data_IF_962593803666
#
_entry.id   IF_962593803666
#
_cell.length_a   1.000
_cell.length_b   1.000
_cell.length_c   1.000
_cell.angle_alpha   90.00
_cell.angle_beta   90.00
_cell.angle_gamma   90.00
#
_symmetry.space_group_name_H-M   'P 1'
#
loop_
_entity.id
_entity.type
_entity.pdbx_description
1 polymer ?
#
# COMPACT_ATOMS: atom_id res chain seq x y z
N UNK A 1 -6.54 12.63 16.46
CA UNK A 1 -6.65 12.67 15.25
C UNK A 1 -6.35 11.21 15.28
N UNK A 2 -7.04 10.95 13.55
CA UNK A 2 -6.74 9.59 13.51
C UNK A 2 -6.49 9.29 12.06
N UNK A 3 -5.28 8.41 11.75
CA UNK A 3 -4.63 8.16 10.79
C UNK A 3 -4.90 6.90 9.94
N UNK A 4 -4.77 6.82 8.99
CA UNK A 4 -4.40 5.47 7.90
C UNK A 4 -3.19 5.43 7.62
N UNK A 5 -2.60 4.59 7.87
CA UNK A 5 -1.44 4.23 6.64
C UNK A 5 -1.81 3.74 5.21
N UNK A 6 -1.70 4.06 4.50
CA UNK A 6 -1.82 3.82 2.85
C UNK A 6 -1.37 2.85 2.61
N UNK A 7 0.05 2.30 2.87
CA UNK A 7 0.99 1.61 2.54
C UNK A 7 2.23 1.01 3.74
N UNK A 8 2.23 -0.16 4.39
CA UNK A 8 3.17 -0.66 5.41
C UNK A 8 2.70 -2.12 5.48
N UNK A 9 4.31 -2.83 4.96
CA UNK A 9 4.22 -4.34 5.35
C UNK A 9 4.30 -4.90 6.32
N UNK A 10 3.26 -4.97 7.61
CA UNK A 10 3.34 -5.60 8.76
C UNK A 10 3.58 -7.11 9.22
N UNK A 11 3.66 -8.02 7.84
CA UNK A 11 3.96 -9.29 8.04
C UNK A 11 5.51 -8.93 8.45
N UNK A 12 6.39 -8.10 8.07
CA UNK A 12 7.85 -7.66 8.56
C UNK A 12 8.13 -7.00 9.85
N UNK A 13 6.55 -6.77 10.42
CA UNK A 13 6.81 -6.02 11.80
C UNK A 13 6.20 -6.44 12.85
N UNK A 14 6.70 -6.06 14.27
CA UNK A 14 6.70 -6.73 15.27
C UNK A 14 4.95 -6.39 15.95
N UNK A 15 4.48 -6.71 16.94
CA UNK A 15 3.57 -6.55 17.71
C UNK A 15 3.39 -5.15 18.65
N UNK A 16 4.65 -4.95 18.80
CA UNK A 16 5.22 -3.54 19.28
C UNK A 16 4.90 -2.20 18.72
N UNK A 17 5.24 -2.59 17.09
CA UNK A 17 4.89 -1.54 16.12
C UNK A 17 3.55 -1.18 16.04
N UNK A 18 2.27 -2.59 16.30
CA UNK A 18 0.91 -1.86 16.44
C UNK A 18 0.70 -0.88 17.74
N UNK A 19 1.18 -1.89 18.72
CA UNK A 19 0.46 -0.72 19.86
C UNK A 19 1.16 0.84 19.48
N UNK A 20 2.11 0.83 19.27
CA UNK A 20 3.14 2.06 19.03
C UNK A 20 2.14 2.81 17.64
N UNK A 21 1.57 2.22 16.83
CA UNK A 21 0.75 2.70 15.93
C UNK A 21 -0.36 3.55 16.03
N UNK A 22 -0.87 2.34 16.96
CA UNK A 22 -2.00 2.92 17.73
C UNK A 22 -2.41 3.88 18.34
N UNK A 23 -1.03 4.14 19.42
CA UNK A 23 -0.64 5.26 20.12
C UNK A 23 -0.57 6.39 19.49
N UNK A 24 0.15 6.06 18.34
CA UNK A 24 0.17 7.19 17.67
C UNK A 24 -1.28 7.92 17.01
N UNK A 25 -2.39 7.38 16.75
CA UNK A 25 -3.80 7.26 15.97
C UNK A 25 -3.50 6.89 14.99
N UNK A 26 -3.16 5.87 14.62
CA UNK A 26 -3.28 4.70 13.57
C UNK A 26 -4.34 4.28 13.81
N UNK A 27 -5.09 3.81 13.09
CA UNK A 27 -6.45 3.08 13.13
C UNK A 27 -6.49 1.80 11.61
N UNK A 28 -6.17 2.09 10.64
CA UNK A 28 -6.34 1.49 9.40
C UNK A 28 -4.86 1.41 8.77
N UNK A 29 -4.58 0.41 8.21
CA UNK A 29 -3.52 0.23 7.67
C UNK A 29 -4.06 -0.46 6.05
N UNK A 30 -3.28 -0.39 4.87
CA UNK A 30 -2.99 -1.37 3.89
C UNK A 30 -1.75 -1.86 3.92
N UNK A 31 -1.90 -3.33 3.60
CA UNK A 31 -0.43 -4.18 3.31
C UNK A 31 -0.46 -4.57 2.32
N UNK A 32 0.31 -3.91 1.07
CA UNK A 32 0.40 -4.42 -0.56
C UNK A 32 1.38 -5.54 -0.43
N UNK A 33 0.65 -6.84 -1.04
CA UNK A 33 1.50 -8.22 -1.21
C UNK A 33 3.15 -7.91 -1.60
N UNK A 34 4.03 -8.13 -1.00
CA UNK A 34 5.39 -7.50 -0.91
C UNK A 34 6.43 -8.75 -0.92
N UNK A 35 7.70 -8.62 -0.94
CA UNK A 35 8.39 -9.93 -0.90
C UNK A 35 8.50 -10.01 0.29
N UNK A 36 8.34 -11.45 1.03
CA UNK A 36 8.10 -12.37 1.79
C UNK A 36 9.64 -12.58 2.36
N UNK A 37 10.92 -11.73 2.24
CA UNK A 37 12.00 -11.75 2.92
C UNK A 37 12.87 -13.12 2.39
N UNK A 38 12.40 -14.03 1.65
CA UNK A 38 13.41 -15.00 0.70
C UNK A 38 12.62 -15.18 -0.52
N UNK A 39 13.32 -15.21 -1.43
CA UNK A 39 12.54 -15.71 -2.76
C UNK A 39 12.35 -17.20 -2.58
N UNK A 40 10.76 -16.34 -3.39
CA UNK A 40 9.80 -17.35 -3.34
C UNK A 40 10.14 -18.97 -4.53
N UNK A 41 9.95 -20.25 -4.02
CA UNK A 41 10.22 -20.98 -4.82
C UNK A 41 9.32 -21.69 -5.69
N UNK A 42 8.07 -21.88 -5.55
CA UNK A 42 6.86 -21.62 -6.63
C UNK A 42 6.01 -20.46 -6.31
N UNK A 43 4.48 -20.34 -6.81
CA UNK A 43 3.52 -19.42 -7.00
C UNK A 43 2.90 -20.28 -5.65
N UNK A 44 2.89 -21.25 -5.00
CA UNK A 44 1.99 -22.01 -3.97
C UNK A 44 2.57 -20.83 -2.16
N UNK A 45 3.56 -20.47 -2.47
CA UNK A 45 4.00 -19.40 -1.51
C UNK A 45 3.59 -18.36 -1.17
N UNK A 46 3.05 -17.75 -2.41
CA UNK A 46 2.26 -16.61 -2.48
C UNK A 46 0.56 -16.75 -2.03
N UNK A 47 0.28 -17.90 -1.83
CA UNK A 47 -1.09 -18.19 -1.71
C UNK A 47 -1.30 -18.46 -0.17
N UNK A 48 -0.06 -19.14 0.66
CA UNK A 48 0.08 -19.31 2.13
C UNK A 48 0.07 -18.03 2.44
N UNK A 49 0.85 -16.91 1.92
CA UNK A 49 1.05 -15.47 2.26
C UNK A 49 0.12 -14.45 1.93
N UNK A 50 -0.90 -15.11 1.03
CA UNK A 50 -2.37 -14.08 0.80
C UNK A 50 -3.22 -14.47 1.85
N UNK A 51 -3.20 -15.90 2.07
CA UNK A 51 -4.07 -16.22 3.34
C UNK A 51 -3.49 -15.76 5.03
N UNK A 52 -2.49 -15.60 4.75
CA UNK A 52 -1.85 -14.94 6.38
C UNK A 52 -2.51 -12.82 5.82
N UNK A 53 -2.40 -12.48 4.92
CA UNK A 53 -2.82 -11.43 4.91
C UNK A 53 -4.13 -11.27 4.89
N UNK A 54 -4.91 -12.03 4.33
CA UNK A 54 -6.15 -11.89 4.68
C UNK A 54 -7.14 -12.67 5.81
N UNK A 55 -5.96 -13.81 6.45
CA UNK A 55 -6.42 -14.23 8.06
C UNK A 55 -6.07 -13.53 9.06
N UNK A 56 -4.39 -13.63 9.19
CA UNK A 56 -3.63 -13.83 10.34
C UNK A 56 -3.65 -12.17 10.69
N UNK A 57 -3.29 -11.29 9.54
CA UNK A 57 -2.61 -10.33 9.76
C UNK A 57 -3.94 -8.95 10.03
N UNK A 58 -5.29 -9.61 9.72
CA UNK A 58 -6.34 -8.90 10.14
C UNK A 58 -6.30 -9.00 11.66
N UNK A 59 -6.28 -10.59 12.05
CA UNK A 59 -6.36 -10.66 13.29
C UNK A 59 -5.63 -10.45 14.18
N UNK A 60 -4.01 -10.28 13.65
CA UNK A 60 -2.97 -9.60 14.88
C UNK A 60 -3.22 -7.93 14.94
N UNK A 61 -3.67 -7.67 13.65
CA UNK A 61 -3.84 -5.75 13.98
C UNK A 61 -5.32 -5.64 14.76
N UNK A 62 -6.26 -6.13 14.48
CA UNK A 62 -7.40 -5.92 15.55
C UNK A 62 -7.12 -6.20 16.82
N UNK A 63 -6.01 -7.17 17.60
CA UNK A 63 -5.69 -7.31 18.96
C UNK A 63 -5.43 -5.43 19.31
N UNK A 64 -4.77 -4.44 18.55
CA UNK A 64 -4.64 -3.68 18.88
C UNK A 64 -4.84 -2.52 18.36
N UNK A 65 -6.33 -2.69 18.16
CA UNK A 65 -7.59 -1.52 17.49
C UNK A 65 -6.63 -1.31 15.81
N UNK A 66 -6.55 -1.84 15.49
CA UNK A 66 -6.11 -1.61 14.00
C UNK A 66 -6.92 -2.36 12.83
N UNK A 67 -7.42 -1.35 12.11
CA UNK A 67 -8.21 -2.37 10.86
C UNK A 67 -7.19 -2.24 10.06
N UNK A 68 -6.89 -4.02 9.71
CA UNK A 68 -6.30 -4.21 8.48
C UNK A 68 -6.73 -4.71 7.07
N UNK A 69 -5.92 -4.53 5.83
CA UNK A 69 -6.44 -4.46 4.89
C UNK A 69 -5.75 -5.03 3.83
N UNK A 70 -5.53 -5.52 2.95
CA UNK A 70 -4.12 -5.70 1.96
C UNK A 70 -4.51 -5.39 -0.04
N UNK A 71 -3.75 -5.34 -0.35
CA UNK A 71 -3.48 -5.36 -1.54
C UNK A 71 -2.86 -6.13 -2.03
N UNK A 72 -3.25 -7.32 -2.80
CA UNK A 72 -3.00 -8.51 -3.43
C UNK A 72 -2.05 -8.49 -5.01
N UNK A 73 -1.39 -8.79 -5.26
CA UNK A 73 -0.59 -8.53 -6.91
C UNK A 73 0.43 -9.68 -6.83
N UNK A 74 1.04 -10.22 -8.31
CA UNK A 74 2.45 -10.28 -8.06
C UNK A 74 3.56 -9.35 -8.09
N UNK A 75 4.22 -8.97 -7.62
CA UNK A 75 5.17 -7.67 -7.17
C UNK A 75 5.89 -7.22 -8.14
N UNK A 76 6.13 -6.38 -8.51
CA UNK A 76 7.24 -6.22 -10.08
C UNK A 76 8.40 -6.96 -9.71
N UNK A 77 9.49 -6.94 -9.12
CA UNK A 77 10.39 -7.47 -8.00
C UNK A 77 10.24 -9.29 -8.62
N UNK A 78 9.58 -9.47 -8.25
CA UNK A 78 9.07 -11.00 -8.41
C UNK A 78 8.58 -11.45 -9.93
N UNK A 79 8.24 -10.60 -10.36
CA UNK A 79 7.80 -10.44 -11.81
C UNK A 79 8.45 -11.13 -12.52
N UNK A 80 9.78 -11.03 -12.40
CA UNK A 80 11.20 -11.63 -13.49
C UNK A 80 11.51 -12.88 -13.16
N UNK A 81 11.16 -13.94 -12.16
CA UNK A 81 11.09 -14.90 -12.05
C UNK A 81 9.55 -15.71 -12.33
N UNK A 82 10.05 -16.64 -13.81
CA UNK A 82 9.15 -17.53 -14.13
C UNK A 82 8.29 -18.16 -12.92
N UNK A 83 8.92 -18.43 -12.09
CA UNK A 83 8.60 -19.70 -10.99
C UNK A 83 6.93 -18.98 -10.41
N UNK A 84 7.36 -17.76 -10.79
CA UNK A 84 6.63 -16.67 -9.69
C UNK A 84 5.20 -16.26 -10.69
N UNK A 85 5.57 -16.33 -11.94
CA UNK A 85 4.04 -15.59 -13.12
C UNK A 85 2.81 -16.80 -12.97
N UNK A 86 2.62 -17.97 -12.67
CA UNK A 86 1.29 -18.90 -12.12
C UNK A 86 0.52 -18.06 -11.02
N UNK A 87 1.12 -17.04 -9.93
CA UNK A 87 0.33 -16.65 -9.36
C UNK A 87 -0.97 -15.74 -10.23
N UNK A 88 -0.61 -15.12 -11.47
CA UNK A 88 -1.52 -14.06 -12.11
C UNK A 88 -2.78 -15.43 -12.21
N UNK A 89 -2.85 -16.67 -12.31
CA UNK A 89 -3.93 -17.18 -12.77
C UNK A 89 -4.18 -17.20 -11.51
N UNK A 90 -4.12 -17.21 -10.41
CA UNK A 90 -4.79 -17.46 -9.09
C UNK A 90 -5.26 -16.67 -8.56
N UNK A 91 -4.65 -15.30 -9.02
CA UNK A 91 -5.10 -14.14 -7.93
C UNK A 91 -6.67 -13.48 -8.24
N UNK A 92 -7.39 -14.19 -9.85
CA UNK A 92 -8.80 -13.76 -9.47
C UNK A 92 -9.59 -14.71 -8.47
N UNK A 93 -9.17 -15.80 -7.66
CA UNK A 93 -9.97 -16.26 -6.43
C UNK A 93 -9.92 -15.41 -5.08
N UNK A 94 -8.58 -14.60 -5.05
CA UNK A 94 -8.19 -13.81 -4.23
C UNK A 94 -9.16 -12.34 -4.46
N UNK A 95 -8.84 -11.85 -5.49
CA UNK A 95 -9.72 -10.68 -5.60
C UNK A 95 -10.98 -10.46 -5.77
N UNK A 96 -12.22 -11.44 -5.29
CA UNK A 96 -13.10 -11.01 -4.77
C UNK A 96 -13.42 -11.01 -3.53
N UNK A 97 -12.50 -11.52 -2.91
CA UNK A 97 -12.44 -11.75 -1.01
C UNK A 97 -12.26 -10.32 -0.17
N UNK A 98 -13.42 -10.23 0.62
CA UNK A 98 -13.34 -9.11 1.78
C UNK A 98 -11.76 -8.80 2.41
N UNK A 99 -11.71 -7.48 2.33
CA UNK A 99 -10.56 -6.78 3.03
C UNK A 99 -9.44 -6.87 1.61
N UNK A 100 -9.55 -7.40 0.54
CA UNK A 100 -8.65 -7.37 -0.52
C UNK A 100 -9.46 -5.75 -1.11
N UNK A 101 -8.84 -4.68 -1.06
CA UNK A 101 -9.13 -3.14 -1.50
C UNK A 101 -8.71 -2.92 -2.57
N UNK A 102 -7.51 -3.19 -2.81
CA UNK A 102 -6.55 -2.74 -4.26
C UNK A 102 -5.93 -3.94 -5.17
N UNK A 103 -5.82 -4.07 -6.56
CA UNK A 103 -4.27 -4.86 -7.11
C UNK A 103 -3.06 -4.08 -6.98
N UNK A 104 -2.27 -4.94 -5.83
CA UNK A 104 -1.30 -3.65 -5.63
C UNK A 104 -0.51 -4.65 -5.00
N UNK A 105 0.83 -4.43 -4.76
CA UNK A 105 1.80 -3.36 -5.39
C UNK A 105 2.10 -4.00 -6.79
N UNK A 106 1.55 -2.89 -7.75
CA UNK A 106 2.27 -3.31 -9.25
C UNK A 106 3.05 -2.77 -10.12
N UNK A 107 3.90 -2.93 -11.00
CA UNK A 107 4.75 -1.98 -11.53
C UNK A 107 5.75 -2.24 -12.18
N UNK A 108 7.00 -1.64 -12.23
CA UNK A 108 8.46 -1.67 -12.29
C UNK A 108 9.02 -1.41 -11.59
N UNK A 109 10.30 -2.32 -11.39
CA UNK A 109 11.54 -2.65 -10.48
C UNK A 109 12.40 -1.83 -11.63
N UNK A 110 12.62 -2.56 -12.79
CA UNK A 110 13.83 -2.81 -13.95
C UNK A 110 13.56 -3.00 -14.93
N UNK A 111 12.09 -2.42 -15.25
CA UNK A 111 11.54 -2.15 -16.52
C UNK A 111 11.60 -3.09 -17.13
N UNK A 112 11.44 -4.29 -17.27
CA UNK A 112 11.98 -5.44 -18.09
C UNK A 112 10.69 -5.77 -18.85
N UNK A 113 10.41 -6.62 -19.80
CA UNK A 113 8.83 -7.53 -20.74
C UNK A 113 8.49 -8.10 -20.07
N UNK A 114 9.21 -8.67 -19.02
CA UNK A 114 8.54 -9.66 -17.76
C UNK A 114 7.60 -8.55 -16.69
N UNK A 115 8.08 -7.96 -16.49
CA UNK A 115 7.07 -6.33 -15.50
C UNK A 115 6.28 -5.31 -16.57
N UNK A 116 6.39 -5.84 -17.64
CA UNK A 116 5.87 -4.69 -18.82
C UNK A 116 4.03 -5.61 -18.57
N UNK A 117 4.47 -7.18 -18.76
CA UNK A 117 3.53 -8.19 -19.26
C UNK A 117 2.92 -8.53 -17.96
N UNK A 118 3.06 -8.16 -17.21
CA UNK A 118 2.88 -8.81 -15.02
C UNK A 118 1.95 -7.38 -14.57
N UNK A 119 2.51 -6.31 -15.42
CA UNK A 119 2.05 -5.19 -14.71
C UNK A 119 0.25 -4.27 -16.05
N UNK A 120 0.47 -4.98 -17.40
CA UNK A 120 -0.85 -4.85 -18.32
C UNK A 120 -1.75 -5.81 -17.64
N UNK A 121 -1.65 -7.49 -17.48
CA UNK A 121 -1.96 -8.26 -16.94
C UNK A 121 -3.11 -8.26 -15.68
N UNK A 122 -2.49 -7.67 -14.43
CA UNK A 122 -3.08 -6.71 -13.50
C UNK A 122 -3.62 -5.75 -13.39
N UNK A 123 -3.38 -4.68 -14.46
CA UNK A 123 -4.60 -3.80 -14.59
C UNK A 123 -5.85 -4.30 -14.94
N UNK A 124 -5.43 -5.61 -16.40
CA UNK A 124 -6.90 -5.81 -16.89
C UNK A 124 -7.76 -6.68 -15.46
N UNK A 125 -7.01 -7.33 -14.77
CA UNK A 125 -7.32 -8.41 -12.94
C UNK A 125 -8.50 -7.35 -12.62
N UNK A 126 -7.74 -5.65 -12.65
CA UNK A 126 -7.78 -4.58 -11.65
C UNK A 126 -9.31 -4.16 -12.15
N UNK A 127 -9.08 -3.93 -13.45
CA UNK A 127 -10.47 -3.66 -14.08
C UNK A 127 -11.74 -4.77 -14.07
N UNK A 128 -11.40 -5.91 -14.21
CA UNK A 128 -12.44 -7.18 -14.13
C UNK A 128 -13.22 -7.36 -12.93
N UNK A 129 -12.46 -7.02 -11.62
CA UNK A 129 -12.95 -7.46 -10.68
C UNK A 129 -13.32 -6.05 -9.56
N UNK A 130 -13.00 -4.15 -10.93
CA UNK A 130 -13.89 -3.47 -10.32
C UNK A 130 -13.24 -2.22 -8.99
N UNK A 131 -11.46 -3.41 -9.32
CA UNK A 131 -10.62 -2.54 -8.00
C UNK A 131 -9.62 -1.46 -8.44
N UNK A 132 -9.07 -0.57 -7.23
CA UNK A 132 -8.49 0.42 -7.59
C UNK A 132 -6.89 -0.37 -7.68
N UNK A 133 -6.36 0.27 -7.98
CA UNK A 133 -4.62 -0.28 -8.27
C UNK A 133 -3.84 0.47 -7.49
N UNK A 134 -3.05 0.03 -7.11
CA UNK A 134 -1.51 0.73 -6.21
C UNK A 134 -0.36 0.45 -6.81
N UNK A 135 -0.26 1.61 -7.42
CA UNK A 135 1.59 1.10 -8.88
C UNK A 135 2.49 1.68 -7.76
N UNK A 136 3.37 1.09 -7.93
CA UNK A 136 5.07 0.63 -7.63
C UNK A 136 5.67 1.84 -8.72
N UNK A 137 6.23 2.56 -8.44
CA UNK A 137 7.51 3.47 -9.48
C UNK A 137 9.09 2.97 -9.07
N UNK A 138 9.63 2.98 -9.81
CA UNK A 138 10.96 2.01 -9.81
C UNK A 138 11.82 3.28 -9.21
N UNK A 139 12.70 2.41 -8.36
CA UNK A 139 13.89 3.23 -7.42
C UNK A 139 14.77 3.85 -8.23
N UNK A 140 15.06 3.60 -9.49
CA UNK A 140 16.16 3.81 -10.25
C UNK A 140 15.22 4.44 -11.42
N UNK A 141 15.76 5.65 -12.44
CA UNK A 141 15.31 6.00 -13.64
C UNK A 141 13.53 6.45 -13.33
N UNK A 142 13.55 6.91 -12.00
CA UNK A 142 11.66 7.38 -11.82
C UNK A 142 11.07 8.16 -12.82
N UNK A 143 11.54 9.01 -13.21
CA UNK A 143 10.45 9.73 -14.46
C UNK A 143 10.34 8.76 -15.90
N UNK A 144 11.51 7.95 -16.08
CA UNK A 144 11.48 7.21 -17.44
C UNK A 144 10.28 6.27 -17.25
N UNK A 145 10.48 5.27 -15.69
CA UNK A 145 9.30 4.52 -15.19
C UNK A 145 8.27 5.06 -15.16
N UNK A 146 8.03 6.09 -14.41
CA UNK A 146 6.44 6.70 -14.09
C UNK A 146 5.92 7.32 -15.51
N UNK A 147 6.96 7.52 -16.63
CA UNK A 147 5.74 7.47 -17.78
C UNK A 147 5.38 6.54 -18.42
N UNK A 148 6.67 5.48 -18.39
CA UNK A 148 6.20 4.16 -18.90
C UNK A 148 4.55 3.20 -18.48
N UNK A 149 4.80 3.88 -16.97
CA UNK A 149 3.38 3.70 -15.76
C UNK A 149 2.43 4.14 -16.96
N UNK A 150 2.21 5.77 -17.01
CA UNK A 150 1.40 5.99 -17.11
C UNK A 150 0.76 5.85 -18.67
N UNK A 151 1.76 5.20 -20.00
CA UNK A 151 1.61 5.03 -21.08
C UNK A 151 0.45 3.05 -21.03
N UNK A 152 1.16 2.22 -20.04
CA UNK A 152 0.12 1.19 -19.69
C UNK A 152 -1.03 1.56 -19.58
N UNK A 153 -0.84 2.33 -18.05
CA UNK A 153 -2.55 2.97 -17.32
C UNK A 153 -3.54 3.07 -18.66
N UNK A 154 -2.64 3.90 -19.34
CA UNK A 154 -3.65 4.72 -20.79
C UNK A 154 -4.23 3.57 -22.04
N UNK A 155 -2.94 2.66 -22.03
CA UNK A 155 -3.22 1.47 -22.70
C UNK A 155 -4.59 0.75 -22.04
N UNK A 156 -4.76 0.64 -20.55
CA UNK A 156 -5.87 -0.35 -19.87
C UNK A 156 -6.87 -0.08 -19.99
N UNK A 157 -8.06 -0.49 -19.51
CA UNK A 157 -9.45 -0.51 -18.76
C UNK A 157 -9.81 0.31 -17.42
N UNK A 158 -8.44 0.47 -16.94
CA UNK A 158 -8.59 1.31 -15.36
C UNK A 158 -8.50 3.16 -15.71
N UNK A 159 -9.27 3.41 -15.31
CA UNK A 159 -9.64 4.94 -15.72
C UNK A 159 -8.34 5.70 -14.07
N UNK A 160 -8.00 6.57 -14.97
CA UNK A 160 -6.54 6.94 -13.96
C UNK A 160 -6.82 7.61 -12.49
N UNK A 161 -8.55 8.28 -12.20
CA UNK A 161 -9.03 8.06 -11.08
C UNK A 161 -8.77 7.29 -9.99
N UNK A 162 -8.22 5.69 -10.58
CA UNK A 162 -8.15 4.37 -9.84
C UNK A 162 -7.10 4.10 -9.74
N UNK A 163 -6.09 4.69 -10.19
CA UNK A 163 -5.16 4.69 -10.29
C UNK A 163 -4.38 4.89 -8.88
N UNK A 164 -3.40 4.62 -8.13
CA UNK A 164 -2.63 5.06 -7.11
C UNK A 164 -1.14 4.98 -7.34
N UNK A 165 -0.33 5.88 -7.83
CA UNK A 165 0.97 5.88 -8.26
C UNK A 165 1.85 6.35 -6.83
N UNK A 166 2.38 5.27 -6.53
CA UNK A 166 2.95 5.36 -5.12
C UNK A 166 4.59 5.58 -5.64
N UNK A 167 5.33 6.32 -4.08
CA UNK A 167 6.88 6.14 -4.35
C UNK A 167 6.97 7.53 -5.43
N UNK A 168 6.45 8.19 -5.35
CA UNK A 168 6.37 9.89 -5.68
C UNK A 168 7.52 10.64 -4.84
N UNK A 169 8.12 11.42 -5.75
CA UNK A 169 8.87 12.79 -5.16
C UNK A 169 8.54 13.74 -5.94
N UNK A 170 9.69 15.26 -5.93
CA UNK A 170 9.76 15.99 -6.72
C UNK A 170 9.61 15.96 -8.08
N UNK A 171 10.61 15.10 -8.48
CA UNK A 171 10.81 14.93 -10.04
C UNK A 171 9.58 14.47 -10.97
N UNK A 172 8.90 13.58 -10.29
CA UNK A 172 7.60 12.66 -10.49
C UNK A 172 6.19 13.36 -10.38
N UNK A 173 6.02 13.92 -9.17
CA UNK A 173 4.51 14.46 -8.72
C UNK A 173 3.81 15.16 -9.87
N UNK A 174 4.73 16.16 -10.99
CA UNK A 174 3.64 16.97 -11.29
C UNK A 174 3.43 16.26 -12.84
N UNK A 175 3.87 15.31 -13.02
CA UNK A 175 3.60 14.28 -14.62
C UNK A 175 2.29 13.43 -13.89
N UNK A 176 2.16 12.96 -12.47
CA UNK A 176 1.27 12.14 -11.73
C UNK A 176 0.02 12.79 -12.20
N UNK A 177 0.05 13.90 -11.28
CA UNK A 177 -0.70 15.31 -11.07
C UNK A 177 -1.40 15.50 -12.13
N UNK A 178 -0.35 15.76 -13.26
CA UNK A 178 -1.24 16.30 -14.72
C UNK A 178 -1.81 14.65 -14.75
N UNK A 179 -1.99 13.64 -15.07
CA UNK A 179 -2.63 12.65 -15.35
C UNK A 179 -4.05 12.30 -14.24
N UNK A 180 -4.06 13.03 -13.97
CA UNK A 180 -5.22 12.99 -12.81
C UNK A 180 -5.31 11.87 -12.08
N UNK A 181 -4.38 10.49 -11.79
CA UNK A 181 -3.90 9.95 -10.63
C UNK A 181 -3.98 10.43 -9.68
N UNK A 182 -4.37 9.49 -8.41
CA UNK A 182 -4.26 9.63 -7.08
C UNK A 182 -2.19 9.59 -6.87
N UNK A 183 -2.27 10.40 -5.90
CA UNK A 183 -0.79 10.60 -5.39
C UNK A 183 0.03 10.22 -4.27
N UNK A 184 0.76 8.87 -4.01
CA UNK A 184 1.43 7.99 -3.40
C UNK A 184 2.61 8.27 -2.41
N UNK A 185 2.92 9.01 -1.56
CA UNK A 185 4.29 9.26 -1.05
C UNK A 185 4.68 8.20 0.16
N UNK A 186 5.62 7.93 -0.11
CA UNK A 186 6.75 7.11 0.86
C UNK A 186 7.46 7.78 1.36
N UNK A 187 7.16 7.93 2.84
CA UNK A 187 8.45 8.61 3.61
C UNK A 187 8.90 7.91 4.31
N UNK A 188 10.10 7.22 4.30
CA UNK A 188 10.81 6.23 4.49
C UNK A 188 12.32 6.85 4.80
N UNK A 189 12.98 6.18 5.88
CA UNK A 189 14.75 6.65 5.78
C UNK A 189 15.56 6.70 4.95
N UNK A 190 16.52 7.46 4.76
CA UNK A 190 17.31 7.50 4.12
C UNK A 190 17.22 7.11 2.58
N UNK A 191 16.32 6.58 1.79
CA UNK A 191 16.33 6.03 1.11
C UNK A 191 14.97 6.85 -0.04
N UNK A 192 14.16 7.02 0.77
CA UNK A 192 13.05 8.16 0.04
C UNK A 192 12.46 9.12 -0.30
N UNK A 193 11.63 9.69 -0.17
CA UNK A 193 10.65 11.25 0.75
C UNK A 193 11.91 11.23 2.24
N UNK A 194 11.69 12.14 3.23
CA UNK A 194 11.43 12.67 4.58
C UNK A 194 10.40 13.91 4.34
N UNK A 195 10.13 13.85 5.86
CA UNK A 195 8.92 14.82 6.31
C UNK A 195 8.40 16.15 5.70
N UNK A 196 10.04 16.68 5.64
CA UNK A 196 10.05 17.85 4.88
C UNK A 196 9.58 18.48 3.82
N UNK A 197 10.50 17.29 2.98
CA UNK A 197 9.90 17.17 1.54
C UNK A 197 8.56 17.08 1.43
N UNK A 198 8.33 16.12 2.27
CA UNK A 198 6.67 15.61 1.80
C UNK A 198 5.71 17.53 2.34
N UNK A 199 6.13 17.83 3.14
CA UNK A 199 5.63 19.33 3.33
C UNK A 199 5.78 20.14 2.86
N UNK A 200 6.94 20.32 1.57
CA UNK A 200 6.91 21.11 0.88
C UNK A 200 6.43 20.81 -0.55
N UNK A 201 6.03 19.47 -0.97
CA UNK A 201 4.99 19.07 -2.32
C UNK A 201 3.39 19.05 -1.51
N UNK A 202 3.23 19.29 -0.52
CA UNK A 202 1.79 19.67 -0.62
C UNK A 202 1.74 20.94 -0.34
N UNK A 203 2.75 22.19 0.14
CA UNK A 203 2.52 23.38 -0.59
C UNK A 203 2.39 23.71 -1.58
N UNK A 204 3.21 22.99 -2.35
CA UNK A 204 3.30 23.50 -4.25
C UNK A 204 2.42 22.55 -4.91
N UNK A 205 1.52 21.48 -4.81
CA UNK A 205 0.63 20.98 -4.99
C UNK A 205 -0.65 20.74 -4.39
N UNK A 206 -0.88 20.57 -3.30
CA UNK A 206 -1.87 20.99 -2.72
C UNK A 206 -2.19 19.53 -1.76
N UNK A 207 -2.54 19.49 -0.85
CA UNK A 207 -3.51 18.17 0.11
C UNK A 207 -4.34 17.07 -0.75
N UNK A 208 -4.85 17.53 -2.16
CA UNK A 208 -5.66 16.59 -2.61
C UNK A 208 -5.85 15.77 -2.77
N UNK A 209 -6.26 14.71 -3.43
CA UNK A 209 -5.94 13.44 -3.73
C UNK A 209 -4.29 12.90 -3.53
N UNK A 210 -3.82 13.23 -2.19
CA UNK A 210 -2.33 12.67 -1.79
C UNK A 210 -2.45 11.80 -0.68
N UNK A 211 -1.54 10.45 -0.78
CA UNK A 211 -1.60 9.29 0.10
C UNK A 211 -0.35 9.70 0.87
N UNK A 212 -0.05 9.65 2.26
CA UNK A 212 1.51 9.52 2.65
C UNK A 212 1.47 8.12 4.02
N UNK A 213 2.60 7.55 3.26
CA UNK A 213 2.89 6.35 3.65
C UNK A 213 4.11 6.06 4.62
N UNK A 214 3.73 5.59 5.75
CA UNK A 214 5.20 4.83 6.08
C UNK A 214 6.24 3.73 5.08
N UNK A 215 5.37 3.07 4.10
CA UNK A 215 6.10 1.71 3.97
C UNK A 215 7.06 1.27 4.11
N UNK A 216 6.89 0.96 6.11
CA UNK A 216 7.92 0.60 6.68
C UNK A 216 7.54 -1.55 6.08
N UNK A 217 9.07 -1.83 6.59
CA UNK A 217 9.08 -2.94 6.06
C UNK A 217 10.12 -3.83 6.62
N UNK A 218 11.02 -4.93 6.22
CA UNK A 218 12.25 -5.37 7.01
C UNK A 218 13.61 -4.72 6.98
N UNK A 219 13.47 -3.53 6.60
CA UNK A 219 14.67 -2.48 6.33
C UNK A 219 14.85 -1.56 7.53
N UNK A 220 15.46 -1.00 8.09
CA UNK A 220 15.52 0.27 9.03
C UNK A 220 14.55 1.15 8.58
N UNK A 221 13.65 0.82 9.55
CA UNK A 221 12.18 1.76 8.59
C UNK A 221 11.33 1.76 10.05
N UNK A 222 10.70 3.12 10.00
CA UNK A 222 9.87 3.47 11.09
C UNK A 222 8.19 3.69 10.41
N UNK A 223 7.41 2.80 11.43
CA UNK A 223 6.01 2.55 11.67
C UNK A 223 5.14 4.22 11.78
N UNK A 224 5.58 5.13 12.25
CA UNK A 224 5.03 6.29 12.82
C UNK A 224 5.64 7.23 11.89
N UNK A 225 6.12 7.13 10.89
CA UNK A 225 6.35 7.95 9.59
C UNK A 225 5.11 8.38 9.37
N UNK A 226 4.01 8.29 9.28
CA UNK A 226 2.58 8.90 9.29
C UNK A 226 2.73 10.35 10.19
N UNK A 227 2.17 9.63 11.53
CA UNK A 227 2.34 10.96 12.92
C UNK A 227 3.53 11.94 12.56
N UNK A 228 4.71 11.11 12.19
CA UNK A 228 5.55 12.78 12.51
C UNK A 228 5.64 13.71 11.01
N UNK A 229 4.98 13.44 9.75
CA UNK A 229 4.36 14.07 8.96
C UNK A 229 3.26 14.73 9.68
N UNK A 230 2.20 14.32 9.78
CA UNK A 230 0.70 14.96 10.50
C UNK A 230 1.59 15.82 11.65
N UNK A 231 2.56 15.78 12.76
CA UNK A 231 2.49 16.78 13.00
C UNK A 231 3.51 18.06 12.69
N UNK A 232 4.58 17.57 11.68
CA UNK A 232 4.72 18.77 10.78
C UNK A 232 4.34 19.16 10.28
N UNK A 233 2.98 18.96 9.49
CA UNK A 233 2.16 19.66 9.17
C UNK A 233 1.26 20.48 9.32
N UNK A 234 1.17 20.31 11.03
CA UNK A 234 0.52 21.41 12.21
C UNK A 234 1.59 22.42 12.71
N UNK A 235 3.03 21.96 12.59
CA UNK A 235 3.69 22.56 12.71
C UNK A 235 3.82 24.00 11.69
N UNK A 236 3.92 23.66 11.00
CA UNK A 236 4.17 24.43 9.41
C UNK A 236 2.97 25.50 9.07
N UNK A 237 1.93 25.27 10.19
CA UNK A 237 0.65 26.10 9.66
C UNK A 237 -0.28 25.58 8.85
N UNK A 238 -0.35 23.74 8.22
CA UNK A 238 -1.76 23.75 8.25
C UNK A 238 -2.53 23.59 9.03
N UNK A 239 -3.91 23.46 8.96
CA UNK A 239 -5.15 23.08 9.46
C UNK A 239 -5.24 21.74 10.01
N UNK A 240 -6.19 21.38 10.66
CA UNK A 240 -6.42 19.99 11.34
C UNK A 240 -7.25 19.63 10.33
N UNK A 241 -8.03 20.23 9.84
CA UNK A 241 -9.00 19.77 8.69
C UNK A 241 -7.61 18.99 7.49
N UNK A 242 -6.74 19.91 7.03
CA UNK A 242 -5.60 19.57 5.94
C UNK A 242 -5.23 17.99 6.55
N UNK A 243 -4.99 18.12 7.83
CA UNK A 243 -4.26 16.80 8.57
C UNK A 243 -5.30 15.56 7.99
N UNK A 244 -6.45 15.96 8.38
CA UNK A 244 -7.20 14.39 8.31
C UNK A 244 -7.94 14.65 7.16
N UNK A 245 -7.32 15.43 6.10
CA UNK A 245 -7.70 14.99 4.64
C UNK A 245 -6.86 13.89 4.23
N UNK A 246 -5.27 14.88 4.12
CA UNK A 246 -3.96 13.78 3.92
C UNK A 246 -4.45 12.45 4.12
N UNK A 247 -4.70 12.75 5.69
CA UNK A 247 -3.91 11.36 6.82
C UNK A 247 -5.27 10.24 7.14
N UNK A 248 -6.35 10.65 6.45
CA UNK A 248 -7.40 10.30 6.52
C UNK A 248 -8.66 9.87 5.50
N UNK A 249 -9.31 11.09 5.12
CA UNK A 249 -10.25 11.42 4.00
C UNK A 249 -10.15 10.78 2.91
N UNK A 250 -8.45 10.96 2.42
CA UNK A 250 -7.73 10.68 1.20
C UNK A 250 -7.60 9.30 0.75
N UNK A 251 -7.25 8.45 1.84
CA UNK A 251 -6.76 6.78 1.65
C UNK A 251 -8.40 6.48 1.90
N UNK A 252 -9.28 6.53 2.84
CA UNK A 252 -10.67 6.17 2.66
C UNK A 252 -11.52 6.54 1.12
N UNK A 253 -11.34 7.65 1.05
CA UNK A 253 -11.70 7.66 -0.44
C UNK A 253 -11.28 7.10 -1.75
N UNK A 254 -9.78 6.55 -1.76
CA UNK A 254 -8.91 5.95 -2.91
C UNK A 254 -9.58 4.46 -2.14
N UNK A 255 -9.04 3.42 -1.03
CA UNK A 255 -9.29 2.52 -1.00
C UNK A 255 -10.80 1.95 -1.13
N UNK A 256 -11.63 3.10 -0.51
CA UNK A 256 -13.06 3.12 -0.67
C UNK A 256 -13.88 2.76 -1.82
N UNK A 257 -13.04 2.96 -3.04
CA UNK A 257 -13.21 2.67 -4.38
C UNK A 257 -13.60 1.06 -4.65
N UNK A 258 -13.21 0.36 -3.83
CA UNK A 258 -12.95 -1.01 -3.87
C UNK A 258 -14.89 -1.63 -3.13
N UNK A 259 -15.15 -0.77 -2.66
CA UNK A 259 -16.83 -1.05 -1.63
C UNK A 259 -15.81 -1.98 -0.84
N UNK A 260 -15.02 -2.39 -0.08
CA UNK A 260 -15.05 -3.37 0.94
C UNK A 260 -14.07 -3.16 1.88
N UNK A 261 -13.68 -1.59 1.74
CA UNK A 261 -13.11 -0.70 3.17
C UNK A 261 -13.68 -0.97 4.52
N UNK A 262 -13.44 -1.62 5.40
CA UNK A 262 -14.07 -1.87 6.65
C UNK A 262 -13.17 -0.22 7.44
N UNK A 263 -14.35 0.35 7.96
CA UNK A 263 -13.72 1.59 8.49
C UNK A 263 -13.47 1.71 10.15
N UNK A 264 -13.87 0.40 11.12
CA UNK A 264 -13.65 0.30 12.40
C UNK A 264 -13.38 -1.16 12.56
N UNK A 265 -12.75 -1.40 13.51
CA UNK A 265 -12.11 -3.11 13.94
C UNK A 265 -13.30 -3.92 14.34
N UNK A 266 -13.70 -5.16 13.56
CA UNK A 266 -14.75 -5.68 14.16
C UNK A 266 -14.31 -6.82 15.65
N UNK A 267 -14.80 -6.85 16.70
CA UNK A 267 -14.08 -7.86 17.66
C UNK A 267 -13.50 -8.75 17.24
N UNK A 268 -12.09 -8.86 17.24
CA UNK A 268 -11.75 -10.08 17.26
C UNK A 268 -12.07 -11.53 18.11
N UNK A 269 -12.05 -12.88 17.62
CA UNK A 269 -12.19 -13.53 18.35
C UNK A 269 -10.48 -13.63 19.46
N UNK A 270 -10.02 -14.51 20.10
CA UNK A 270 -9.18 -14.60 21.09
C UNK A 270 -8.23 -15.41 20.36
N UNK A 271 -8.29 -16.04 19.39
CA UNK A 271 -8.06 -17.05 18.74
C UNK A 271 -7.76 -17.11 16.94
N UNK A 272 -6.65 -17.51 16.42
CA UNK A 272 -7.05 -17.20 14.69
C UNK A 272 -6.63 -19.07 14.31
N UNK A 273 -7.93 -19.66 14.05
CA UNK A 273 -7.46 -21.24 13.67
C UNK A 273 -6.84 -21.83 14.75
N UNK A 274 -7.10 -21.50 16.35
CA UNK A 274 -6.05 -22.05 17.19
C UNK A 274 -4.96 -21.40 17.86
N UNK A 275 -4.63 -20.34 17.08
CA UNK A 275 -3.20 -19.59 17.62
C UNK A 275 -3.91 -18.65 18.03
N UNK A 276 -3.02 -18.18 19.29
CA UNK A 276 -2.72 -17.12 20.14
C UNK A 276 -1.99 -16.25 19.33
N UNK A 277 -1.46 -14.84 20.06
CA UNK A 277 -0.62 -14.01 20.08
C UNK A 277 0.29 -13.86 21.33
N UNK A 278 -0.61 -14.34 22.16
CA UNK A 278 -0.27 -14.81 23.64
C UNK A 278 0.72 -15.74 24.25
N UNK A 279 2.27 -15.79 24.09
CA UNK A 279 3.41 -16.97 24.36
C UNK A 279 2.37 -18.30 25.68
N UNK A 280 1.70 -18.84 25.15
CA UNK A 280 1.76 -20.05 26.84
C UNK A 280 0.68 -19.86 27.39
N UNK A 281 -0.69 -19.28 27.01
CA UNK A 281 -1.77 -19.20 27.75
C UNK A 281 -2.55 -20.09 27.25
N UNK A 282 -3.00 -21.33 28.30
CA UNK A 282 -4.52 -22.04 28.39
C UNK A 282 -5.25 -21.08 27.87
#
# INVERSE_FOLDING_TARGET
>A
MRIFDPHIHMTSRTTDDYEAMHAAGVRAVVEPSFWLGQPRTSAVSFLDYFDSLLGWEPFRAAQYGIAHHCALALNPKEANDPRCAPVLEELPRYLVKDHVVAVGEIGYDSMTPAEDDALAAQLQLAADHALPVLVHTPHRDKLAGLRRTLDVVRESAVPPDRVLLDHLNETTVKEAKDADCWLGFSVYPDTKMDEARMIGILRLYGPEKVLVNSAADWGRSDPLKTRRVADLMLAEGFTEDDVDLVLWRNPVAFYGLSGRLAREVTTSDPTHEGNSILRGGE
#
